data_IF_113132402445
#
_entry.id   IF_113132402445
#
_cell.length_a   1.000
_cell.length_b   1.000
_cell.length_c   1.000
_cell.angle_alpha   90.00
_cell.angle_beta   90.00
_cell.angle_gamma   90.00
#
_symmetry.space_group_name_H-M   'P 1'
#
loop_
_entity.id
_entity.type
_entity.pdbx_description
1 polymer ?
#
# COMPACT_ATOMS: atom_id res chain seq x y z
N UNK A 1 12.35 20.24 -2.02
CA UNK A 1 12.42 19.84 -2.22
C UNK A 1 11.96 18.40 -1.88
N UNK A 2 10.78 17.67 -2.26
CA UNK A 2 10.14 16.16 -1.45
C UNK A 2 10.95 15.09 -1.04
N UNK A 3 11.06 14.69 -0.43
CA UNK A 3 11.52 13.11 0.10
C UNK A 3 11.51 11.94 -0.80
N UNK A 4 12.44 11.36 -0.85
CA UNK A 4 12.16 10.25 -1.75
C UNK A 4 11.93 8.72 -0.89
N UNK A 5 11.06 8.31 -1.67
CA UNK A 5 10.85 6.95 -1.01
C UNK A 5 10.23 5.67 -1.92
N UNK A 6 11.11 4.82 -1.79
CA UNK A 6 10.44 3.34 -3.07
C UNK A 6 9.30 2.54 -3.26
N UNK A 7 8.84 1.96 -3.68
CA UNK A 7 7.18 1.90 -3.32
C UNK A 7 7.46 -0.03 -3.92
N UNK A 8 7.11 -1.10 -3.11
CA UNK A 8 6.99 -2.48 -3.78
C UNK A 8 5.47 -2.76 -3.56
N UNK A 9 5.10 -2.46 -4.53
CA UNK A 9 3.30 -3.59 -4.54
C UNK A 9 3.36 -4.77 -4.20
N UNK A 10 4.69 -5.24 -5.10
CA UNK A 10 4.85 -6.99 -5.45
C UNK A 10 5.73 -7.84 -4.32
N UNK A 11 4.82 -7.44 -3.56
CA UNK A 11 4.71 -8.11 -1.55
C UNK A 11 3.12 -8.83 -1.57
N UNK A 12 2.94 -9.97 -0.50
CA UNK A 12 1.57 -10.30 -0.18
C UNK A 12 1.20 -9.81 1.35
N UNK A 13 0.20 -9.35 1.13
CA UNK A 13 -0.74 -8.68 2.50
C UNK A 13 -0.15 -9.82 3.63
N UNK A 14 0.19 -10.87 4.02
CA UNK A 14 0.83 -11.22 5.17
C UNK A 14 2.10 -11.06 5.28
N UNK A 15 3.22 -10.93 4.45
CA UNK A 15 4.24 -9.98 4.63
C UNK A 15 4.73 -8.73 4.71
N UNK A 16 3.91 -8.00 4.56
CA UNK A 16 3.48 -6.43 4.43
C UNK A 16 2.88 -6.39 5.99
N UNK A 17 2.45 -6.89 6.70
CA UNK A 17 2.08 -7.04 7.82
C UNK A 17 3.27 -7.80 8.94
N UNK A 18 3.50 -8.98 8.92
CA UNK A 18 4.31 -9.55 9.16
C UNK A 18 5.88 -8.39 9.16
N UNK A 19 6.21 -8.01 8.31
CA UNK A 19 7.79 -7.42 8.17
C UNK A 19 7.33 -5.92 8.88
N UNK A 20 6.28 -5.16 8.43
CA UNK A 20 6.26 -3.79 8.84
C UNK A 20 5.33 -3.16 9.81
N UNK A 21 4.42 -4.04 10.71
CA UNK A 21 3.76 -4.01 11.56
C UNK A 21 3.94 -4.40 12.95
N UNK A 22 4.53 -5.83 12.58
CA UNK A 22 4.63 -6.66 14.02
C UNK A 22 6.11 -6.43 14.25
N UNK A 23 6.40 -6.31 15.72
CA UNK A 23 7.68 -6.44 16.14
C UNK A 23 7.78 -7.85 17.18
N UNK A 24 8.14 -8.58 16.98
CA UNK A 24 8.35 -9.58 17.93
C UNK A 24 7.42 -11.26 17.21
N UNK A 25 7.24 -12.07 18.43
CA UNK A 25 6.48 -13.21 18.45
C UNK A 25 4.81 -13.16 18.87
N UNK A 26 4.27 -12.20 17.90
CA UNK A 26 3.21 -11.81 17.52
C UNK A 26 2.59 -13.08 16.11
N UNK A 27 1.90 -13.96 16.44
CA UNK A 27 1.51 -14.37 15.41
C UNK A 27 0.19 -14.10 14.74
N UNK A 28 0.14 -13.70 13.93
CA UNK A 28 -0.99 -13.00 12.72
C UNK A 28 -1.80 -14.08 12.06
N UNK A 29 -2.71 -14.17 11.90
CA UNK A 29 -4.21 -15.27 11.68
C UNK A 29 -5.16 -14.29 11.22
N UNK A 30 -5.47 -15.22 9.79
CA UNK A 30 -7.24 -14.28 9.39
C UNK A 30 -6.45 -13.12 8.28
N UNK A 31 -5.70 -12.67 7.88
CA UNK A 31 -4.99 -11.64 7.24
C UNK A 31 -6.22 -11.53 6.07
N UNK A 32 -6.75 -10.85 5.62
CA UNK A 32 -7.59 -10.85 4.22
C UNK A 32 -7.55 -9.31 3.87
N UNK A 33 -7.58 -9.21 2.64
CA UNK A 33 -8.19 -7.84 1.81
C UNK A 33 -8.96 -7.82 1.27
N UNK A 34 -10.34 -7.47 1.10
CA UNK A 34 -11.46 -7.45 0.39
C UNK A 34 -11.74 -6.69 -0.78
N UNK A 35 -10.98 -5.37 -0.68
CA UNK A 35 -11.12 -4.07 -1.40
C UNK A 35 -9.94 -3.82 -1.43
N UNK A 36 -8.78 -4.41 -2.51
CA UNK A 36 -8.07 -4.01 -2.99
C UNK A 36 -7.51 -3.45 -4.21
N UNK A 37 -8.22 -3.58 -5.05
CA UNK A 37 -7.74 -3.02 -6.17
C UNK A 37 -7.69 -4.28 -7.63
N UNK A 38 -7.52 -5.68 -6.63
CA UNK A 38 -6.80 -6.37 -7.45
C UNK A 38 -7.64 -7.26 -8.54
N UNK A 39 -8.87 -7.25 -8.32
CA UNK A 39 -9.89 -7.40 -9.19
C UNK A 39 -9.77 -6.51 -10.66
N UNK A 40 -9.65 -5.37 -10.06
CA UNK A 40 -9.25 -4.42 -11.32
C UNK A 40 -7.97 -4.17 -11.50
N UNK A 41 -7.31 -5.06 -11.65
CA UNK A 41 -5.66 -4.80 -12.16
C UNK A 41 -4.44 -3.89 -11.54
N UNK A 42 -4.71 -3.82 -10.35
CA UNK A 42 -3.98 -2.89 -9.25
C UNK A 42 -3.98 -3.02 -7.46
N UNK A 43 -2.98 -2.71 -6.83
CA UNK A 43 -2.77 -2.97 -5.89
C UNK A 43 -3.28 -1.41 -5.08
N UNK A 44 -3.62 -1.35 -3.75
CA UNK A 44 -4.26 -0.20 -3.06
C UNK A 44 -3.17 -0.47 -2.04
N UNK A 45 -2.32 -1.19 -1.46
CA UNK A 45 -1.27 -1.29 -0.47
C UNK A 45 -0.04 -1.76 -1.36
N UNK A 46 0.51 -1.10 -0.56
CA UNK A 46 2.72 -1.87 -1.06
C UNK A 46 3.79 -1.40 0.65
N UNK A 47 4.21 -1.99 -0.02
CA UNK A 47 5.53 -1.55 1.38
C UNK A 47 6.20 -0.55 0.58
N UNK A 48 7.06 0.74 1.32
CA UNK A 48 8.08 1.70 0.77
C UNK A 48 8.93 1.88 2.03
N UNK A 49 9.94 1.76 1.35
CA UNK A 49 11.50 1.61 2.23
C UNK A 49 12.01 3.52 1.22
N UNK A 50 12.23 4.08 2.39
CA UNK A 50 12.98 5.75 2.23
C UNK A 50 14.53 5.52 1.75
N UNK A 51 15.22 4.56 1.75
CA UNK A 51 16.40 4.29 0.74
C UNK A 51 17.82 5.14 2.02
N UNK A 52 17.82 5.83 0.22
CA UNK A 52 19.18 7.09 1.04
C UNK A 52 18.07 8.37 1.30
N UNK A 53 17.60 8.68 1.43
CA UNK A 53 16.17 9.77 1.64
C UNK A 53 16.02 10.17 3.33
N UNK A 54 15.99 11.28 3.16
CA UNK A 54 15.84 11.80 4.56
C UNK A 54 14.06 11.74 5.17
N UNK A 55 13.05 10.93 4.57
CA UNK A 55 12.43 10.82 5.18
C UNK A 55 11.34 10.04 5.74
N UNK A 56 10.97 10.67 7.59
CA UNK A 56 11.32 10.21 8.55
C UNK A 56 11.14 8.64 9.02
N UNK A 57 10.80 7.45 8.71
CA UNK A 57 10.37 6.21 8.35
C UNK A 57 11.39 5.78 8.05
N UNK A 58 11.97 4.38 8.51
CA UNK A 58 12.85 3.46 7.33
C UNK A 58 12.13 2.99 6.31
N UNK A 59 10.89 2.22 6.70
CA UNK A 59 10.08 1.54 6.08
C UNK A 59 8.71 1.36 6.47
N UNK A 60 7.64 1.19 5.81
CA UNK A 60 6.56 0.97 6.20
C UNK A 60 5.44 0.73 5.16
N UNK A 61 4.23 0.53 5.68
CA UNK A 61 2.78 0.15 4.75
C UNK A 61 2.62 1.50 4.41
N UNK A 62 2.45 1.37 3.13
CA UNK A 62 1.48 2.31 1.95
C UNK A 62 -0.19 1.86 1.58
N UNK A 63 -1.01 3.17 2.30
CA UNK A 63 -2.05 2.63 1.30
C UNK A 63 -2.51 3.52 0.17
N UNK A 64 -3.30 3.26 -0.17
CA UNK A 64 -4.12 4.14 -1.33
C UNK A 64 -5.31 4.03 -1.78
N UNK A 65 -6.41 5.27 -2.84
CA UNK A 65 -7.43 4.90 -3.05
C UNK A 65 -6.77 5.01 -4.92
N UNK A 66 -5.97 4.20 -4.96
CA UNK A 66 -5.30 3.97 -6.44
C UNK A 66 -4.64 2.90 -6.24
N UNK A 67 -3.59 2.91 -7.33
CA UNK A 67 -2.19 1.47 -7.64
C UNK A 67 -1.31 2.80 -6.46
N UNK A 68 -1.20 1.79 -5.68
CA UNK A 68 -0.04 2.00 -4.61
C UNK A 68 1.46 2.64 -4.66
N UNK A 69 1.42 2.13 -5.91
CA UNK A 69 3.16 1.39 -6.69
C UNK A 69 3.30 2.96 -7.47
N UNK A 70 1.94 3.89 -7.46
CA UNK A 70 2.17 5.04 -8.48
C UNK A 70 2.48 6.61 -7.40
N UNK A 71 2.34 6.07 -6.06
CA UNK A 71 2.82 6.66 -4.53
C UNK A 71 4.45 6.96 -4.83
N UNK A 72 5.06 6.21 -5.35
CA UNK A 72 6.57 6.17 -5.35
C UNK A 72 7.25 7.10 -6.15
N UNK A 73 8.41 7.64 -6.54
CA UNK A 73 9.05 8.80 -6.49
C UNK A 73 9.42 8.33 -8.25
N UNK A 74 8.67 8.09 -9.14
CA UNK A 74 8.22 7.99 -10.35
C UNK A 74 7.68 8.57 -10.71
N UNK A 75 8.26 9.30 -11.82
CA UNK A 75 7.64 10.76 -11.95
C UNK A 75 6.28 10.34 -12.92
N UNK A 76 5.74 10.50 -12.76
CA UNK A 76 4.04 10.59 -13.11
C UNK A 76 3.75 11.79 -14.10
N UNK A 77 3.66 11.92 -15.28
CA UNK A 77 3.44 13.15 -16.07
C UNK A 77 1.90 13.21 -16.37
N UNK A 78 1.14 12.30 -16.12
CA UNK A 78 -0.26 12.29 -16.58
C UNK A 78 -1.18 12.22 -14.89
N UNK A 79 -2.33 12.32 -15.09
CA UNK A 79 -3.26 12.74 -14.20
C UNK A 79 -3.55 11.13 -13.72
N UNK A 80 -2.90 10.99 -12.30
CA UNK A 80 -3.64 9.48 -11.74
C UNK A 80 -4.98 9.38 -11.67
N UNK A 81 -5.97 9.19 -12.13
CA UNK A 81 -6.91 8.48 -12.08
C UNK A 81 -7.57 6.65 -12.00
N UNK A 82 -6.76 6.39 -11.09
CA UNK A 82 -6.93 4.54 -10.90
C UNK A 82 -7.60 4.83 -10.06
N UNK A 83 -8.08 3.49 -10.37
CA UNK A 83 -9.67 2.83 -9.44
C UNK A 83 -10.63 2.80 -10.68
N UNK A 84 -11.64 1.83 -10.06
CA UNK A 84 -12.67 1.84 -10.94
C UNK A 84 -13.80 1.77 -10.40
N UNK A 85 -14.96 2.77 -10.78
CA UNK A 85 -16.77 2.76 -9.88
C UNK A 85 -16.89 1.36 -9.24
N UNK A 86 -16.55 0.35 -10.49
CA UNK A 86 -16.61 -0.92 -9.63
C UNK A 86 -15.86 -1.55 -8.44
N UNK A 87 -14.73 -0.81 -8.46
CA UNK A 87 -13.79 -0.85 -6.97
C UNK A 87 -14.43 -0.21 -5.97
N UNK A 88 -15.81 -0.51 -5.37
CA UNK A 88 -16.34 -0.06 -4.09
C UNK A 88 -15.69 0.39 -2.82
N UNK A 89 -16.30 0.88 -1.68
CA UNK A 89 -15.73 1.10 -0.64
C UNK A 89 -15.60 -0.14 0.00
N UNK A 90 -14.97 0.19 1.45
CA UNK A 90 -14.68 -0.96 2.05
C UNK A 90 -15.77 -1.48 2.89
N UNK A 91 -17.20 -2.25 2.52
CA UNK A 91 -17.90 -2.17 3.70
C UNK A 91 -18.06 -2.31 5.38
N UNK A 92 -16.78 -3.34 5.97
CA UNK A 92 -16.43 -3.09 7.29
C UNK A 92 -16.25 -1.95 7.38
N UNK A 93 -15.68 -0.16 6.60
CA UNK A 93 -15.59 0.55 7.26
C UNK A 93 -16.79 1.11 7.26
N UNK A 94 -17.72 1.28 6.38
CA UNK A 94 -19.13 1.79 6.95
C UNK A 94 -19.83 1.14 7.51
N UNK A 95 -19.61 0.28 8.30
CA UNK A 95 -20.53 -0.36 9.34
C UNK A 95 -19.80 -0.77 11.05
N UNK A 96 -18.65 0.66 11.20
CA UNK A 96 -17.64 0.19 12.06
C UNK A 96 -18.27 1.46 13.33
#
# INVERSE_FOLDING_TARGET
MAQQISVNGNVTINQLIEDNLVDGCVEVSNITSSVNGDANGFRSFAEFNRGGSNFPFESGIMLSTGNAESGGNNLTTTDLSEGSTTWGTDTDLETA
#
